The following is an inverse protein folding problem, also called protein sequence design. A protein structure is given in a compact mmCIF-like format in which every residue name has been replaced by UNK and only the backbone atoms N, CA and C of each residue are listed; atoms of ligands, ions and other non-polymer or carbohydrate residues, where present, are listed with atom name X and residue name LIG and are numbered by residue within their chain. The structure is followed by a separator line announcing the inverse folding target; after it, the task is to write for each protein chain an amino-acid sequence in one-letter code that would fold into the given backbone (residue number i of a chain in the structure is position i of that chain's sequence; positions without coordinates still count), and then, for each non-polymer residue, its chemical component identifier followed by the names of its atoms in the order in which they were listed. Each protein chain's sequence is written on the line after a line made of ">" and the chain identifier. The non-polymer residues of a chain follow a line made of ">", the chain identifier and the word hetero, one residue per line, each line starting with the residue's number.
data_IF_346249195257
#
_entry.id   IF_346249195257
#
_cell.length_a   1.000
_cell.length_b   1.000
_cell.length_c   1.000
_cell.angle_alpha   90.00
_cell.angle_beta   90.00
_cell.angle_gamma   90.00
#
_symmetry.space_group_name_H-M   'P 1'
#
loop_
_entity.id
_entity.type
_entity.pdbx_description
1 polymer ?
#
# COMPACT_ATOMS: atom_id res chain seq x y z
N UNK A 1 -27.49 44.56 21.84
CA UNK A 1 -27.02 44.66 22.86
C UNK A 1 -26.73 42.72 23.04
N UNK A 2 -25.61 42.54 23.29
CA UNK A 2 -24.13 42.52 23.13
C UNK A 2 -23.09 41.55 22.66
N UNK A 3 -22.44 41.77 22.17
CA UNK A 3 -20.75 41.88 22.79
C UNK A 3 -20.38 40.80 23.20
N UNK A 4 -19.41 40.16 23.02
CA UNK A 4 -18.34 39.74 23.93
C UNK A 4 -17.24 38.72 22.74
N UNK A 5 -15.91 39.51 22.94
CA UNK A 5 -14.90 39.57 22.04
C UNK A 5 -13.87 38.78 22.80
N UNK A 6 -13.38 38.16 22.04
CA UNK A 6 -11.51 38.07 22.30
C UNK A 6 -11.01 37.19 23.37
N UNK A 7 -10.07 36.36 23.61
CA UNK A 7 -8.57 35.95 23.90
C UNK A 7 -8.03 35.15 23.70
N UNK A 8 -6.93 35.56 22.41
CA UNK A 8 -5.96 34.53 22.23
C UNK A 8 -4.93 34.57 23.27
N UNK A 9 -4.13 33.99 24.27
CA UNK A 9 -2.92 33.95 24.92
C UNK A 9 -1.94 33.85 23.52
N UNK A 10 -1.02 34.99 23.89
CA UNK A 10 0.54 34.67 22.72
C UNK A 10 1.55 35.24 24.03
N UNK A 11 2.40 34.31 23.78
CA UNK A 11 4.12 34.64 24.06
C UNK A 11 4.69 33.62 23.77
N UNK A 12 5.73 33.35 23.53
CA UNK A 12 6.96 34.00 22.80
C UNK A 12 7.68 33.51 24.15
N UNK A 13 8.65 32.35 24.19
CA UNK A 13 10.05 32.65 24.09
C UNK A 13 11.12 32.42 23.16
N UNK A 14 11.75 33.31 22.56
CA UNK A 14 12.57 33.48 21.96
C UNK A 14 13.54 33.12 23.14
N UNK A 15 14.83 32.07 22.35
CA UNK A 15 16.15 31.95 22.72
C UNK A 15 17.27 32.44 21.67
N UNK A 16 17.53 33.53 20.92
CA UNK A 16 18.17 33.20 19.87
C UNK A 16 20.03 33.17 20.49
N UNK A 17 20.39 32.16 20.40
CA UNK A 17 21.87 32.17 20.03
C UNK A 17 22.62 32.14 18.98
N UNK A 18 23.58 32.86 18.62
CA UNK A 18 24.03 33.19 17.51
C UNK A 18 25.34 32.67 16.78
N UNK A 19 25.73 32.32 15.40
CA UNK A 19 26.73 32.02 14.75
C UNK A 19 27.60 31.35 15.32
N UNK A 20 27.91 30.74 14.18
CA UNK A 20 28.98 29.78 13.73
C UNK A 20 29.50 29.42 12.29
N UNK A 21 29.68 30.68 11.14
CA UNK A 21 30.98 29.84 10.23
C UNK A 21 31.68 28.94 10.26
N UNK A 22 32.10 27.73 10.17
CA UNK A 22 32.89 26.83 9.86
C UNK A 22 32.88 26.16 8.74
N UNK A 23 32.77 25.74 7.10
CA UNK A 23 33.37 25.21 6.68
C UNK A 23 32.66 23.96 6.24
N UNK A 24 32.17 23.63 5.12
CA UNK A 24 31.79 22.67 4.24
C UNK A 24 32.81 21.53 4.29
N UNK A 25 31.95 20.57 4.98
CA UNK A 25 32.43 18.94 4.69
C UNK A 25 31.35 18.28 4.18
N UNK A 26 31.17 18.31 2.90
CA UNK A 26 30.53 17.20 2.66
C UNK A 26 31.43 16.02 2.33
N UNK A 27 30.58 15.03 3.39
CA UNK A 27 30.92 13.57 3.82
C UNK A 27 29.88 12.98 3.44
N UNK A 28 30.22 12.60 2.00
CA UNK A 28 29.03 11.71 1.37
C UNK A 28 29.27 9.65 1.81
N UNK A 29 28.71 10.20 2.92
CA UNK A 29 28.65 8.82 3.76
C UNK A 29 27.61 7.77 3.07
N UNK A 30 28.55 7.08 2.07
CA UNK A 30 27.71 5.74 1.26
C UNK A 30 27.87 5.15 2.88
N UNK A 31 26.86 4.68 3.36
CA UNK A 31 26.00 3.43 4.66
C UNK A 31 25.93 2.62 3.71
N UNK A 32 26.76 1.76 3.66
CA UNK A 32 26.03 0.30 3.19
C UNK A 32 25.00 0.00 4.08
N UNK A 33 23.65 -0.67 4.13
CA UNK A 33 22.50 -1.16 4.55
C UNK A 33 23.19 -2.53 5.37
N UNK A 34 23.57 -2.76 6.02
CA UNK A 34 23.26 -3.77 6.90
C UNK A 34 22.38 -4.48 7.82
N UNK A 35 21.81 -5.54 7.54
CA UNK A 35 20.63 -6.45 8.08
C UNK A 35 20.68 -6.48 9.39
N UNK A 36 19.81 -6.16 10.10
CA UNK A 36 19.35 -6.13 11.87
C UNK A 36 19.84 -7.41 11.85
N UNK A 37 20.96 -7.11 12.99
CA UNK A 37 21.15 -7.87 13.86
C UNK A 37 20.30 -8.26 14.99
N UNK A 38 19.02 -9.41 15.04
CA UNK A 38 18.13 -9.74 16.31
C UNK A 38 18.91 -10.41 16.72
N UNK A 39 18.42 -10.35 18.34
CA UNK A 39 18.55 -10.92 19.61
C UNK A 39 18.73 -12.45 19.40
N UNK A 40 20.28 -13.26 19.74
CA UNK A 40 20.00 -15.09 19.87
C UNK A 40 19.84 -15.31 21.23
N UNK A 41 18.42 -15.81 20.77
CA UNK A 41 17.99 -16.31 22.55
C UNK A 41 16.90 -17.61 22.60
N UNK A 42 18.15 -18.43 22.76
CA UNK A 42 17.39 -19.69 23.12
C UNK A 42 17.22 -21.41 22.43
N UNK A 43 18.39 -21.79 22.72
CA UNK A 43 18.74 -22.95 21.91
C UNK A 43 17.12 -24.02 22.35
N UNK A 44 16.96 -24.64 20.94
CA UNK A 44 15.87 -25.93 21.14
C UNK A 44 16.09 -26.52 20.04
N UNK A 45 17.27 -27.67 20.30
CA UNK A 45 17.31 -28.48 18.94
C UNK A 45 16.06 -29.35 18.57
N UNK A 46 15.71 -28.58 17.33
CA UNK A 46 14.71 -29.71 16.72
C UNK A 46 15.45 -29.21 15.30
N UNK A 47 15.32 -30.53 14.65
CA UNK A 47 15.56 -30.93 13.45
C UNK A 47 14.52 -29.73 12.53
N UNK A 48 14.67 -28.73 12.25
CA UNK A 48 13.98 -28.10 11.19
C UNK A 48 14.19 -28.34 9.77
N UNK A 49 13.43 -29.35 8.56
CA UNK A 49 13.79 -29.50 7.72
C UNK A 49 13.42 -27.57 6.97
N UNK A 50 13.90 -26.83 6.77
CA UNK A 50 13.96 -25.68 6.01
C UNK A 50 13.75 -26.07 4.61
N UNK A 51 12.37 -26.10 4.04
CA UNK A 51 12.16 -26.49 2.62
C UNK A 51 12.03 -24.97 2.06
N UNK A 52 13.44 -25.59 1.10
CA UNK A 52 13.21 -23.70 0.16
C UNK A 52 12.66 -23.88 -0.46
N UNK A 53 11.63 -22.87 -0.67
CA UNK A 53 10.22 -22.69 -1.55
C UNK A 53 10.71 -21.90 -2.54
N UNK A 54 11.13 -22.38 -3.82
CA UNK A 54 11.64 -21.52 -4.84
C UNK A 54 10.27 -20.43 -5.31
N UNK A 55 10.48 -19.52 -4.77
CA UNK A 55 9.85 -18.67 -5.31
C UNK A 55 9.86 -18.21 -7.13
N UNK A 56 8.83 -18.55 -7.68
CA UNK A 56 8.66 -18.66 -9.16
C UNK A 56 8.61 -17.18 -9.23
N UNK A 57 9.68 -16.30 -10.01
CA UNK A 57 10.03 -15.33 -10.57
C UNK A 57 9.34 -14.56 -11.42
N UNK A 58 7.72 -15.44 -12.20
CA UNK A 58 6.78 -15.15 -12.67
C UNK A 58 6.14 -14.03 -11.68
N UNK A 59 5.88 -14.23 -10.78
CA UNK A 59 5.20 -13.77 -9.50
C UNK A 59 5.11 -11.98 -9.50
N UNK A 60 6.80 -12.24 -9.63
CA UNK A 60 7.21 -10.69 -9.76
C UNK A 60 7.24 -10.10 -11.18
N UNK A 61 6.97 -11.01 -12.21
CA UNK A 61 6.91 -10.72 -13.83
C UNK A 61 5.53 -9.78 -13.72
N UNK A 62 4.29 -10.24 -13.03
CA UNK A 62 2.81 -9.53 -13.90
C UNK A 62 2.05 -9.01 -11.83
N UNK A 63 2.77 -8.27 -11.55
CA UNK A 63 1.86 -7.93 -10.18
C UNK A 63 0.52 -7.62 -10.55
N UNK A 64 -0.20 -7.14 -11.55
CA UNK A 64 -1.94 -7.37 -12.16
C UNK A 64 -2.43 -8.66 -11.76
N UNK A 65 -1.37 -9.97 -11.67
CA UNK A 65 -1.98 -11.10 -11.51
C UNK A 65 -1.71 -11.86 -10.51
N UNK A 66 -1.02 -11.37 -9.65
CA UNK A 66 -1.42 -11.66 -7.94
C UNK A 66 -2.12 -10.53 -7.11
N UNK A 67 -2.14 -9.22 -7.96
CA UNK A 67 -3.46 -8.60 -7.43
C UNK A 67 -4.87 -9.26 -7.96
N UNK A 68 -4.96 -9.58 -9.19
CA UNK A 68 -6.52 -10.23 -9.69
C UNK A 68 -6.63 -11.28 -9.33
N UNK A 69 -5.86 -12.34 -8.73
CA UNK A 69 -5.76 -13.47 -8.23
C UNK A 69 -6.96 -13.52 -6.97
N UNK A 70 -7.34 -12.12 -6.27
CA UNK A 70 -7.85 -12.13 -4.99
C UNK A 70 -9.66 -11.37 -5.46
N UNK A 71 -9.69 -11.23 -6.57
CA UNK A 71 -10.70 -11.06 -7.25
C UNK A 71 -11.69 -12.22 -7.69
N UNK A 72 -10.87 -13.53 -7.89
CA UNK A 72 -10.96 -14.73 -8.47
C UNK A 72 -11.65 -15.45 -7.75
N UNK A 73 -11.65 -15.04 -6.63
CA UNK A 73 -12.55 -16.08 -5.75
C UNK A 73 -14.06 -16.19 -5.33
N UNK A 74 -14.33 -14.29 -5.91
CA UNK A 74 -15.99 -14.38 -6.38
C UNK A 74 -15.97 -14.51 -7.16
N UNK A 75 -15.21 -13.98 -8.13
CA UNK A 75 -16.16 -13.56 -9.56
C UNK A 75 -15.24 -14.94 -10.87
N UNK A 76 -14.97 -16.21 -10.11
CA UNK A 76 -14.69 -17.26 -10.90
C UNK A 76 -13.13 -17.30 -12.15
N UNK A 77 -12.94 -18.47 -12.06
CA UNK A 77 -11.31 -18.02 -12.68
C UNK A 77 -10.87 -17.51 -13.95
N UNK A 78 -10.38 -16.29 -14.12
CA UNK A 78 -10.29 -15.22 -14.86
C UNK A 78 -11.16 -14.06 -15.10
N UNK A 79 -11.79 -14.33 -14.33
CA UNK A 79 -12.81 -13.09 -14.03
C UNK A 79 -14.74 -13.39 -14.43
N UNK A 80 -14.36 -14.74 -14.57
CA UNK A 80 -16.03 -15.23 -15.57
C UNK A 80 -16.66 -16.44 -14.81
N UNK A 81 -17.51 -15.57 -14.11
CA UNK A 81 -18.56 -16.22 -13.42
C UNK A 81 -18.53 -15.97 -11.70
N UNK A 82 -19.08 -16.92 -10.39
CA UNK A 82 -19.09 -16.73 -9.37
C UNK A 82 -20.48 -15.63 -9.41
N UNK A 83 -20.05 -14.37 -8.54
CA UNK A 83 -20.93 -13.58 -8.68
C UNK A 83 -21.01 -12.68 -9.88
N UNK A 84 -20.95 -12.19 -10.85
CA UNK A 84 -20.43 -11.60 -11.90
C UNK A 84 -19.04 -11.63 -13.01
N UNK A 85 -19.37 -11.36 -14.03
CA UNK A 85 -18.35 -11.16 -15.16
C UNK A 85 -17.99 -10.02 -14.48
N UNK A 86 -16.15 -10.20 -14.59
CA UNK A 86 -15.30 -8.65 -14.34
C UNK A 86 -14.46 -8.40 -15.83
N UNK A 87 -14.52 -9.00 -16.75
CA UNK A 87 -14.05 -9.12 -18.44
C UNK A 87 -14.10 -7.95 -19.33
N UNK A 88 -13.07 -7.37 -19.59
CA UNK A 88 -13.28 -5.89 -20.44
C UNK A 88 -12.12 -4.58 -20.30
N UNK A 89 -12.14 -4.57 -18.87
CA UNK A 89 -11.12 -3.56 -18.39
C UNK A 89 -11.09 -2.07 -19.28
N UNK A 90 -12.07 -1.76 -19.98
CA UNK A 90 -12.38 -0.63 -20.31
C UNK A 90 -12.24 0.41 -19.27
N UNK A 91 -11.90 1.84 -19.42
CA UNK A 91 -12.03 2.76 -18.26
C UNK A 91 -13.13 3.14 -18.03
N UNK A 92 -14.81 3.00 -18.46
CA UNK A 92 -15.42 2.56 -18.03
C UNK A 92 -15.65 1.91 -16.46
N UNK A 93 -15.13 0.55 -16.35
CA UNK A 93 -14.92 -0.64 -15.46
C UNK A 93 -13.70 0.34 -14.00
N UNK A 94 -12.99 1.01 -14.50
CA UNK A 94 -11.68 1.75 -13.75
C UNK A 94 -12.84 2.75 -12.41
N UNK A 95 -13.65 3.96 -13.74
CA UNK A 95 -14.83 4.42 -12.55
C UNK A 95 -15.45 3.94 -12.05
N UNK A 96 -16.47 2.76 -12.42
CA UNK A 96 -16.99 2.24 -11.32
C UNK A 96 -16.35 1.63 -10.42
N UNK A 97 -15.21 0.88 -10.31
CA UNK A 97 -14.54 0.52 -9.20
C UNK A 97 -13.85 1.63 -8.20
N UNK A 98 -13.94 3.15 -8.63
CA UNK A 98 -13.47 4.09 -8.26
C UNK A 98 -15.07 4.41 -7.59
N UNK A 99 -16.51 4.52 -8.42
CA UNK A 99 -17.20 4.97 -7.67
C UNK A 99 -17.68 4.10 -6.34
N UNK A 100 -17.21 2.64 -6.61
CA UNK A 100 -17.73 1.68 -5.70
C UNK A 100 -16.55 2.14 -4.14
N UNK A 101 -15.56 2.48 -4.60
CA UNK A 101 -14.45 2.69 -3.37
C UNK A 101 -14.76 4.10 -2.73
N UNK A 102 -16.40 5.12 -3.11
CA UNK A 102 -16.17 6.13 -2.21
C UNK A 102 -17.88 5.54 -1.67
N UNK A 103 -18.18 4.17 -1.97
CA UNK A 103 -19.99 4.05 -1.11
C UNK A 103 -19.14 3.54 0.24
N UNK A 104 -19.98 3.53 1.00
CA UNK A 104 -19.83 3.20 2.42
C UNK A 104 -19.30 1.54 2.39
N UNK A 105 -18.46 0.89 3.16
CA UNK A 105 -18.25 -0.35 3.31
C UNK A 105 -19.08 -1.46 3.30
N UNK A 106 -19.95 -0.72 4.25
CA UNK A 106 -21.34 -1.57 4.74
C UNK A 106 -22.37 -2.16 3.87
N UNK A 107 -22.45 -1.44 3.04
CA UNK A 107 -23.60 -0.99 2.16
C UNK A 107 -23.45 -2.37 0.33
N UNK A 108 -22.06 -3.04 0.49
CA UNK A 108 -21.68 -3.29 -0.43
C UNK A 108 -20.06 -4.13 -0.49
N UNK A 109 -20.26 -5.35 -0.81
CA UNK A 109 -19.22 -6.24 -0.48
C UNK A 109 -17.85 -5.71 -1.19
N UNK A 110 -18.02 -5.38 -2.42
CA UNK A 110 -17.05 -4.55 -3.31
C UNK A 110 -16.71 -3.32 -2.60
N UNK A 111 -17.64 -2.52 -2.86
CA UNK A 111 -16.72 -1.37 -1.75
C UNK A 111 -16.01 -1.97 -0.47
N UNK A 112 -16.13 -2.27 0.10
CA UNK A 112 -14.98 -2.65 1.00
C UNK A 112 -13.51 -3.35 0.46
N UNK A 113 -14.05 -3.94 -0.45
CA UNK A 113 -13.22 -4.33 -1.64
C UNK A 113 -12.07 -3.45 -2.10
N UNK A 114 -13.09 -2.38 -2.58
CA UNK A 114 -12.73 -1.09 -3.55
C UNK A 114 -11.95 -0.07 -2.65
N UNK A 115 -11.76 -0.45 -1.64
CA UNK A 115 -11.25 0.50 -0.84
C UNK A 115 -9.83 -0.03 -0.24
N UNK A 116 -9.12 -1.15 -0.47
CA UNK A 116 -8.49 -1.92 -0.12
C UNK A 116 -7.18 -1.52 -1.41
N UNK A 117 -7.37 -0.71 -2.75
CA UNK A 117 -6.37 -0.48 -3.39
C UNK A 117 -6.44 0.53 -4.21
N UNK A 118 -5.40 1.17 -4.05
CA UNK A 118 -5.04 2.53 -5.08
C UNK A 118 -4.93 1.94 -6.24
N UNK A 119 -5.16 4.00 -7.09
CA UNK A 119 -4.89 4.29 -8.45
C UNK A 119 -3.96 3.05 -9.18
N UNK A 120 -3.02 3.10 -9.02
CA UNK A 120 -2.41 2.26 -9.67
C UNK A 120 -2.57 0.76 -9.58
N UNK A 121 -2.72 0.15 -8.25
CA UNK A 121 -3.23 -1.47 -8.16
C UNK A 121 -4.47 -1.32 -8.94
N UNK A 122 -5.56 -0.86 -9.10
CA UNK A 122 -6.32 -1.08 -10.21
C UNK A 122 -6.26 -1.20 -10.87
N UNK A 123 -4.97 -0.10 -12.36
CA UNK A 123 -4.61 -0.49 -13.29
C UNK A 123 -4.33 -1.60 -13.95
N UNK A 124 -3.15 -2.17 -12.97
CA UNK A 124 -2.66 -3.19 -12.61
C UNK A 124 -3.68 -4.81 -12.93
N UNK A 125 -4.56 -4.61 -11.89
CA UNK A 125 -5.91 -5.51 -11.84
C UNK A 125 -6.45 -5.48 -13.47
N UNK A 126 -6.98 -4.40 -13.98
CA UNK A 126 -7.81 -4.48 -15.32
C UNK A 126 -7.10 -4.50 -16.09
N UNK A 127 -5.45 -4.46 -16.29
CA UNK A 127 -4.79 -4.75 -17.50
C UNK A 127 -4.50 -6.30 -17.14
N UNK A 128 -4.59 -6.56 -16.09
CA UNK A 128 -5.06 -8.59 -16.02
C UNK A 128 -5.72 -8.95 -16.57
N UNK A 129 -7.05 -8.12 -16.11
CA UNK A 129 -8.32 -8.85 -16.36
C UNK A 129 -8.40 -8.61 -18.43
N UNK A 130 -8.03 -7.80 -18.41
CA UNK A 130 -8.01 -7.89 -20.21
C UNK A 130 -6.86 -8.68 -21.04
N UNK A 131 -6.58 -9.35 -20.59
CA UNK A 131 -5.20 -10.17 -21.08
C UNK A 131 -5.29 -11.64 -21.34
N UNK A 132 -6.84 -12.07 -21.38
CA UNK A 132 -7.23 -13.46 -21.62
C UNK A 132 -8.36 -13.62 -22.43
#
# INVERSE_FOLDING_TARGET
>A
MNSHALMFPASLRAARRARGLVWASLTLSLAALAPNAVHAGSSSKKKTTTSAVTVNPRAIDSPGRLLASNCFQCHGTGGTGGFDNIRGGEAEEVREYRDLAREPARQDIMAAHAQGYTDAQIALILQNLKAK
#
